data_IF_250151317251
#
_entry.id   IF_250151317251
#
_cell.length_a   1.000
_cell.length_b   1.000
_cell.length_c   1.000
_cell.angle_alpha   90.00
_cell.angle_beta   90.00
_cell.angle_gamma   90.00
#
_symmetry.space_group_name_H-M   'P 1'
#
loop_
_entity.id
_entity.type
_entity.pdbx_description
1 polymer ?
#
# COMPACT_ATOMS: atom_id res chain seq x y z
N UNK A 1 13.36 13.89 -14.03
CA UNK A 1 13.58 13.52 -12.84
C UNK A 1 12.38 13.55 -11.64
N UNK A 2 11.71 12.80 -10.94
CA UNK A 2 10.72 12.96 -9.99
C UNK A 2 10.88 14.00 -8.88
N UNK A 3 9.99 14.65 -8.57
CA UNK A 3 10.26 15.83 -7.49
C UNK A 3 8.67 15.56 -6.87
N UNK A 4 8.92 15.19 -5.57
CA UNK A 4 7.60 15.81 -4.69
C UNK A 4 7.51 17.13 -3.45
N UNK A 5 6.83 17.71 -3.71
CA UNK A 5 6.53 19.24 -3.13
C UNK A 5 5.35 19.36 -2.35
N UNK A 6 5.81 19.68 -1.02
CA UNK A 6 5.06 19.33 0.06
C UNK A 6 4.77 20.67 0.38
N UNK A 7 3.48 20.91 1.10
CA UNK A 7 2.67 22.69 1.28
C UNK A 7 2.08 22.74 2.16
N UNK A 8 1.33 23.90 3.13
CA UNK A 8 0.64 23.65 3.93
C UNK A 8 0.68 24.53 5.36
N UNK A 9 0.22 24.85 5.91
CA UNK A 9 0.45 25.74 7.35
C UNK A 9 1.27 24.38 8.21
N UNK A 10 2.45 25.45 8.83
CA UNK A 10 3.43 24.66 9.80
C UNK A 10 3.10 24.73 11.31
N UNK A 11 2.04 25.46 11.21
CA UNK A 11 1.33 25.83 12.86
C UNK A 11 -0.25 25.49 13.01
N UNK A 12 -0.71 24.65 13.55
CA UNK A 12 -1.96 24.55 13.38
C UNK A 12 -2.50 24.68 15.09
N UNK A 13 -3.35 24.74 15.11
CA UNK A 13 -4.17 24.62 16.47
C UNK A 13 -4.75 23.40 17.02
N UNK A 14 -4.93 22.93 18.54
CA UNK A 14 -5.43 21.77 18.39
C UNK A 14 -7.04 21.97 18.00
N UNK A 15 -7.53 20.39 17.60
CA UNK A 15 -9.13 20.29 17.23
C UNK A 15 -9.18 21.02 15.75
N UNK A 16 -8.37 21.98 15.20
CA UNK A 16 -8.62 22.22 13.52
C UNK A 16 -8.37 20.84 13.06
N UNK A 17 -8.57 21.27 11.69
CA UNK A 17 -8.14 20.51 10.57
C UNK A 17 -6.72 20.97 9.88
N UNK A 18 -5.83 20.13 9.42
CA UNK A 18 -4.82 20.18 9.18
C UNK A 18 -5.04 19.62 7.52
N UNK A 19 -4.69 20.31 6.57
CA UNK A 19 -4.64 20.53 5.25
C UNK A 19 -3.17 20.68 4.62
N UNK A 20 -2.68 19.58 3.75
CA UNK A 20 -1.51 19.63 3.07
C UNK A 20 -1.23 19.29 1.87
N UNK A 21 -0.89 19.75 1.13
CA UNK A 21 -0.88 19.64 -0.54
C UNK A 21 0.48 19.33 -1.05
N UNK A 22 0.83 18.00 -2.06
CA UNK A 22 2.10 17.65 -2.00
C UNK A 22 1.59 18.32 -3.92
N UNK A 23 2.70 18.81 -4.27
CA UNK A 23 2.74 19.10 -5.75
C UNK A 23 3.72 17.87 -6.08
N UNK A 24 2.80 17.27 -7.22
CA UNK A 24 4.29 16.18 -8.03
C UNK A 24 4.50 16.58 -9.60
N UNK A 25 5.66 16.33 -9.69
CA UNK A 25 6.78 16.63 -11.34
C UNK A 25 7.25 15.26 -11.14
N UNK A 26 7.26 15.39 -12.96
CA UNK A 26 8.86 14.73 -13.43
C UNK A 26 7.90 13.16 -13.74
N UNK A 27 6.15 13.03 -13.22
CA UNK A 27 5.68 11.83 -13.53
C UNK A 27 4.14 12.51 -13.86
N UNK A 28 3.11 11.37 -13.96
CA UNK A 28 1.33 11.59 -14.19
C UNK A 28 1.21 10.83 -13.13
N UNK A 29 0.10 11.63 -12.32
CA UNK A 29 -0.66 11.11 -11.28
C UNK A 29 -1.81 9.87 -11.32
N UNK A 30 -1.98 9.78 -12.89
CA UNK A 30 -2.93 8.77 -13.68
C UNK A 30 -2.21 7.31 -13.32
N UNK A 31 -0.67 7.62 -13.58
CA UNK A 31 0.42 6.13 -13.61
C UNK A 31 0.86 5.73 -12.51
N UNK A 32 0.78 6.60 -11.42
CA UNK A 32 1.24 6.15 -9.90
C UNK A 32 0.70 6.79 -8.57
N UNK A 33 0.62 5.56 -7.87
CA UNK A 33 0.04 6.04 -6.21
C UNK A 33 1.16 7.07 -5.37
N UNK A 34 0.36 7.76 -5.32
CA UNK A 34 0.66 8.73 -3.86
C UNK A 34 0.40 8.67 -2.93
N UNK A 35 1.18 8.82 -1.52
CA UNK A 35 0.84 8.67 -0.17
C UNK A 35 1.61 9.29 0.50
N UNK A 36 1.47 9.43 2.00
CA UNK A 36 2.08 10.65 2.93
C UNK A 36 2.86 9.44 3.76
N UNK A 37 3.60 9.53 4.55
CA UNK A 37 4.26 9.16 6.17
C UNK A 37 4.81 10.62 6.75
N UNK A 38 4.57 10.12 7.84
CA UNK A 38 4.72 10.98 9.15
C UNK A 38 5.82 10.86 9.85
N UNK A 39 6.74 11.10 10.36
CA UNK A 39 7.97 11.46 11.33
C UNK A 39 7.99 12.51 12.68
N UNK A 40 7.51 11.77 14.05
CA UNK A 40 7.58 12.50 14.57
C UNK A 40 9.06 12.31 15.53
N UNK A 41 9.98 13.62 15.96
CA UNK A 41 11.10 13.44 16.43
C UNK A 41 10.48 12.28 17.88
N UNK A 42 12.27 11.28 17.53
CA UNK A 42 12.07 10.16 18.46
C UNK A 42 11.40 9.27 18.40
N UNK A 43 10.35 9.35 17.39
CA UNK A 43 9.44 7.53 17.11
C UNK A 43 10.25 7.22 15.57
N UNK A 44 9.32 6.72 15.23
CA UNK A 44 10.03 5.68 14.33
C UNK A 44 8.56 6.41 12.99
N UNK A 45 9.05 6.35 11.57
CA UNK A 45 8.00 6.56 10.56
C UNK A 45 6.53 6.13 10.49
N UNK A 46 5.94 6.88 10.45
CA UNK A 46 4.34 6.28 10.06
C UNK A 46 3.94 6.33 9.20
N UNK A 47 3.38 5.49 8.32
CA UNK A 47 2.46 5.11 7.59
C UNK A 47 1.09 5.93 7.81
N UNK A 48 0.57 6.81 6.85
CA UNK A 48 -0.71 7.33 6.60
C UNK A 48 -1.44 6.94 6.05
N UNK A 49 -1.40 6.63 4.83
CA UNK A 49 -1.89 6.32 3.63
C UNK A 49 -1.43 6.76 2.55
N UNK A 50 -1.77 5.78 1.26
CA UNK A 50 -1.92 6.39 -0.03
C UNK A 50 -3.39 6.74 -1.14
N UNK A 51 -3.66 7.29 -1.99
CA UNK A 51 -4.16 7.41 -3.46
C UNK A 51 -3.46 6.72 -4.74
N UNK A 52 -4.46 5.57 -4.81
CA UNK A 52 -3.90 4.76 -6.73
C UNK A 52 -4.12 5.75 -7.80
N UNK A 53 -3.64 5.51 -9.06
CA UNK A 53 -4.58 5.98 -10.44
C UNK A 53 -5.72 5.80 -10.56
N UNK A 54 -6.49 5.20 -10.02
CA UNK A 54 -7.50 4.67 -10.29
C UNK A 54 -8.63 5.29 -9.18
N UNK A 55 -8.00 6.24 -8.43
CA UNK A 55 -8.66 6.70 -6.88
C UNK A 55 -9.15 6.12 -5.65
N UNK A 56 -8.78 4.81 -5.71
CA UNK A 56 -8.78 4.57 -4.57
C UNK A 56 -8.12 4.68 -3.31
N UNK A 57 -8.41 5.04 -2.57
CA UNK A 57 -7.37 5.07 -0.96
C UNK A 57 -7.92 4.23 0.01
N UNK A 58 -6.11 4.15 0.80
CA UNK A 58 -5.86 3.22 1.63
C UNK A 58 -5.29 3.98 2.72
N UNK A 59 -5.77 3.45 3.73
CA UNK A 59 -5.49 4.38 5.17
C UNK A 59 -4.85 3.32 5.85
N UNK A 60 -4.07 4.18 7.20
CA UNK A 60 -3.42 3.59 8.22
C UNK A 60 -4.29 3.43 8.91
N UNK A 61 -5.10 1.74 9.77
CA UNK A 61 -6.57 1.69 10.59
C UNK A 61 -6.45 2.22 11.49
N UNK A 62 -5.54 2.54 12.60
CA UNK A 62 -5.12 3.55 13.19
C UNK A 62 -6.03 4.73 13.37
N UNK A 63 -5.61 5.11 12.19
CA UNK A 63 -5.90 6.67 11.81
C UNK A 63 -6.61 6.71 11.04
N UNK A 64 -7.38 5.77 10.26
CA UNK A 64 -8.58 6.53 9.77
C UNK A 64 -9.63 7.17 9.37
N UNK A 65 -10.22 7.17 10.73
CA UNK A 65 -11.31 8.20 11.07
C UNK A 65 -10.93 9.33 10.86
N UNK A 66 -9.86 9.80 10.72
CA UNK A 66 -9.32 11.39 11.06
C UNK A 66 -8.99 11.53 9.57
N UNK A 67 -8.40 10.67 8.36
CA UNK A 67 -7.85 10.87 7.32
C UNK A 67 -8.61 11.12 6.23
N UNK A 68 -7.85 12.06 5.25
CA UNK A 68 -8.84 12.44 4.11
C UNK A 68 -7.61 12.36 2.91
N UNK A 69 -7.68 11.46 1.54
CA UNK A 69 -6.41 11.66 0.91
C UNK A 69 -7.18 11.67 -0.34
N UNK A 70 -7.20 12.78 -1.28
CA UNK A 70 -7.66 13.10 -1.98
C UNK A 70 -6.51 13.81 -3.40
N UNK A 71 -7.05 13.49 -4.77
CA UNK A 71 -5.88 13.43 -5.89
C UNK A 71 -6.56 14.61 -6.84
N UNK A 72 -6.24 15.41 -7.27
CA UNK A 72 -6.54 16.31 -8.81
C UNK A 72 -5.20 16.69 -9.61
N UNK A 73 -5.86 15.57 -10.70
CA UNK A 73 -4.66 15.14 -11.77
C UNK A 73 -4.74 16.82 -12.90
N UNK A 74 -5.70 17.14 -12.86
CA UNK A 74 -5.59 18.40 -13.45
C UNK A 74 -4.12 19.22 -12.88
N UNK A 75 -4.09 19.36 -11.78
CA UNK A 75 -2.99 19.96 -11.10
C UNK A 75 -1.62 19.57 -10.58
N UNK A 76 -1.52 17.93 -10.86
CA UNK A 76 -0.74 17.20 -10.15
C UNK A 76 -0.78 17.24 -8.78
N UNK A 77 -1.45 17.72 -7.96
CA UNK A 77 -1.94 17.39 -6.67
C UNK A 77 -2.50 16.48 -5.98
N UNK A 78 -2.03 16.13 -4.51
CA UNK A 78 -2.23 15.47 -3.82
C UNK A 78 -2.60 15.77 -2.79
N UNK A 79 -3.70 15.63 -1.50
CA UNK A 79 -3.95 16.50 -0.72
C UNK A 79 -4.21 15.51 0.04
N UNK A 80 -4.05 16.04 1.41
CA UNK A 80 -3.84 15.15 3.03
C UNK A 80 -4.60 16.23 3.97
N UNK A 81 -5.88 15.74 4.69
CA UNK A 81 -6.75 16.28 5.47
C UNK A 81 -6.77 15.26 6.50
N UNK A 82 -6.34 15.93 7.87
CA UNK A 82 -6.25 15.79 9.27
C UNK A 82 -7.04 16.36 10.30
N UNK A 83 -8.46 15.60 10.86
CA UNK A 83 -9.21 16.27 11.12
C UNK A 83 -9.18 16.06 12.57
N UNK A 84 -9.45 17.58 13.39
CA UNK A 84 -9.32 17.14 14.89
C UNK A 84 -7.99 16.59 15.50
N UNK A 85 -6.94 17.68 14.90
CA UNK A 85 -5.37 17.28 15.09
C UNK A 85 -5.11 17.67 17.02
N UNK A 86 -3.96 16.81 17.08
CA UNK A 86 -3.85 17.00 18.95
C UNK A 86 -2.87 17.05 18.18
N UNK A 87 -1.92 17.22 19.81
CA UNK A 87 -0.33 18.11 19.90
C UNK A 87 0.59 16.85 19.29
N UNK A 88 0.52 15.26 19.65
CA UNK A 88 0.70 14.26 18.65
C UNK A 88 1.06 14.03 17.76
N UNK A 89 -0.09 15.05 16.84
CA UNK A 89 0.07 14.80 15.41
C UNK A 89 1.57 16.09 14.91
N UNK A 90 2.06 16.77 15.68
CA UNK A 90 3.61 17.30 15.26
C UNK A 90 4.06 16.27 15.01
N UNK A 91 4.27 16.38 13.42
CA UNK A 91 5.55 15.87 13.09
C UNK A 91 5.78 16.32 11.37
N UNK A 92 7.02 15.70 11.09
CA UNK A 92 7.62 16.24 9.75
C UNK A 92 6.23 15.45 8.32
N UNK A 93 5.58 15.97 7.52
CA UNK A 93 5.02 15.07 6.98
C UNK A 93 5.18 14.88 5.69
N UNK A 94 5.98 13.50 4.85
CA UNK A 94 6.31 13.42 3.36
C UNK A 94 4.91 12.85 2.68
N UNK A 95 5.23 13.76 1.11
CA UNK A 95 5.11 12.71 0.43
C UNK A 95 5.82 12.05 -0.44
N UNK A 96 5.30 11.18 -0.39
CA UNK A 96 5.95 9.58 -1.40
C UNK A 96 4.89 9.37 -2.69
N UNK A 97 6.12 8.64 -3.44
CA UNK A 97 5.72 7.67 -4.53
C UNK A 97 5.56 6.26 -3.91
N UNK A 98 4.58 5.76 -4.06
CA UNK A 98 4.27 3.98 -3.52
C UNK A 98 4.14 3.35 -4.91
N UNK A 99 4.74 2.24 -4.77
CA UNK A 99 4.19 0.99 -5.15
C UNK A 99 3.67 -0.17 -4.59
N UNK A 100 2.20 -0.20 -4.88
CA UNK A 100 1.15 -0.95 -4.06
C UNK A 100 1.09 -2.37 -5.24
N UNK A 101 1.07 -3.64 -5.31
CA UNK A 101 1.28 -4.72 -6.02
C UNK A 101 0.12 -5.89 -5.35
N UNK A 102 -0.65 -6.38 -5.59
CA UNK A 102 -1.25 -7.47 -4.72
C UNK A 102 -1.24 -8.45 -5.50
N UNK A 103 -0.15 -9.94 -5.61
CA UNK A 103 -0.06 -10.30 -6.69
C UNK A 103 -0.69 -12.10 -5.86
N UNK A 104 -1.90 -12.40 -6.95
CA UNK A 104 -2.82 -13.45 -6.54
C UNK A 104 -2.44 -14.77 -7.02
N UNK A 105 -1.35 -15.62 -6.23
CA UNK A 105 -1.06 -17.03 -6.91
C UNK A 105 -1.92 -18.08 -6.70
N UNK A 106 -2.58 -18.67 -7.18
CA UNK A 106 -3.36 -19.97 -7.71
C UNK A 106 -2.42 -21.23 -7.78
N UNK A 107 -2.01 -22.23 -6.90
CA UNK A 107 -1.14 -22.99 -6.71
C UNK A 107 -1.38 -24.23 -5.96
N UNK A 108 -0.76 -25.18 -5.81
CA UNK A 108 -0.29 -25.86 -4.98
C UNK A 108 -0.02 -26.36 -3.79
N UNK A 109 -0.20 -26.17 -2.70
CA UNK A 109 1.09 -26.17 -1.39
C UNK A 109 2.02 -27.08 -1.60
N UNK A 110 3.35 -26.30 -0.85
CA UNK A 110 4.73 -26.70 -0.44
C UNK A 110 4.71 -28.34 -0.87
N UNK A 111 5.57 -29.05 -1.50
CA UNK A 111 5.52 -30.83 -2.03
C UNK A 111 4.62 -31.15 -2.55
N UNK A 112 3.91 -30.25 -3.30
CA UNK A 112 3.31 -31.37 -4.69
C UNK A 112 4.06 -30.68 -5.84
N UNK A 113 4.10 -31.78 -6.81
CA UNK A 113 5.20 -31.47 -8.06
C UNK A 113 4.02 -31.17 -8.85
N UNK A 114 4.84 -30.63 -9.89
CA UNK A 114 3.54 -29.89 -11.36
C UNK A 114 3.10 -31.67 -11.99
N UNK A 115 1.74 -31.70 -12.37
CA UNK A 115 1.04 -32.57 -12.83
C UNK A 115 0.49 -32.06 -14.04
N UNK A 116 0.71 -32.42 -15.21
CA UNK A 116 -0.14 -32.29 -16.64
C UNK A 116 -1.29 -32.39 -16.47
N UNK A 117 -1.86 -33.69 -15.68
CA UNK A 117 -3.27 -34.27 -15.42
C UNK A 117 -4.22 -33.82 -14.56
N UNK A 118 -3.49 -32.29 -14.12
CA UNK A 118 -4.39 -31.42 -12.96
C UNK A 118 -4.37 -30.20 -14.02
N UNK A 119 -3.71 -29.81 -15.45
CA UNK A 119 -3.60 -28.84 -16.14
C UNK A 119 -2.93 -27.57 -15.34
N UNK A 120 -2.46 -26.42 -15.99
CA UNK A 120 -1.95 -25.50 -15.50
C UNK A 120 -2.07 -25.37 -14.14
N UNK A 121 -0.99 -24.86 -13.54
CA UNK A 121 -1.19 -24.59 -11.97
C UNK A 121 -1.13 -26.21 -11.00
N UNK A 122 -1.82 -27.13 -11.76
CA UNK A 122 -1.90 -28.40 -10.89
C UNK A 122 -0.58 -28.91 -10.21
N UNK A 123 -1.18 -30.05 -9.45
CA UNK A 123 0.36 -31.09 -8.93
C UNK A 123 -0.11 -32.39 -8.21
N UNK A 124 0.59 -32.77 -8.05
CA UNK A 124 0.56 -34.30 -7.39
C UNK A 124 1.80 -34.31 -6.26
N UNK A 125 1.06 -35.32 -5.03
CA UNK A 125 2.01 -35.21 -3.97
C UNK A 125 3.48 -35.93 -4.07
N UNK A 126 4.59 -35.49 -3.79
CA UNK A 126 5.86 -35.96 -4.51
C UNK A 126 6.18 -37.49 -4.36
N UNK A 127 5.39 -38.14 -3.78
CA UNK A 127 5.34 -39.54 -3.49
C UNK A 127 4.84 -40.22 -4.65
N UNK A 128 3.60 -39.93 -5.00
CA UNK A 128 2.42 -40.74 -5.15
C UNK A 128 2.28 -40.11 -7.30
N UNK A 129 3.23 -39.41 -7.51
CA UNK A 129 3.25 -38.92 -8.80
C UNK A 129 2.88 -39.83 -9.75
N UNK A 130 4.13 -41.25 -9.39
CA UNK A 130 4.19 -42.33 -10.17
C UNK A 130 2.99 -43.19 -10.04
N UNK A 131 2.88 -43.56 -10.99
CA UNK A 131 0.75 -44.74 -11.50
C UNK A 131 1.08 -45.81 -10.11
N UNK A 132 0.59 -45.22 -8.84
CA UNK A 132 0.74 -46.59 -8.02
C UNK A 132 -0.90 -46.61 -7.94
N UNK A 133 -1.23 -48.39 -8.08
CA UNK A 133 -2.79 -48.68 -7.40
C UNK A 133 -3.17 -47.79 -6.24
N UNK A 134 -2.25 -47.07 -5.08
CA UNK A 134 -2.42 -46.50 -3.82
C UNK A 134 -2.57 -45.20 -3.90
N UNK A 135 -3.00 -44.63 -5.51
CA UNK A 135 -2.88 -42.66 -5.51
C UNK A 135 -4.68 -42.77 -5.19
N UNK A 136 -4.65 -41.90 -4.30
CA UNK A 136 -6.06 -40.87 -4.05
C UNK A 136 -6.50 -39.84 -4.69
N UNK A 137 -7.69 -39.30 -4.78
CA UNK A 137 -7.90 -38.13 -4.95
C UNK A 137 -7.36 -37.37 -3.88
N UNK A 138 -7.25 -37.41 -3.12
CA UNK A 138 -6.38 -36.62 -2.11
C UNK A 138 -5.22 -35.67 -2.58
N UNK A 139 -4.71 -37.12 -3.45
CA UNK A 139 -3.12 -36.73 -3.38
C UNK A 139 -2.96 -36.23 -4.84
N UNK A 140 -3.45 -35.46 -5.20
CA UNK A 140 -4.06 -34.51 -6.20
C UNK A 140 -4.40 -33.01 -5.75
N UNK A 141 -4.00 -31.94 -6.52
CA UNK A 141 -4.56 -30.88 -6.45
C UNK A 141 -4.50 -30.24 -7.56
N UNK A 142 -5.57 -30.33 -7.97
CA UNK A 142 -6.38 -30.08 -9.07
C UNK A 142 -7.49 -28.55 -8.76
N UNK A 143 -7.69 -27.84 -9.75
CA UNK A 143 -8.96 -26.68 -9.86
C UNK A 143 -9.46 -26.41 -8.39
N UNK A 144 -10.35 -27.50 -7.72
CA UNK A 144 -10.98 -27.09 -6.27
C UNK A 144 -10.25 -27.66 -5.69
N UNK A 145 -8.86 -27.91 -5.29
CA UNK A 145 -7.93 -27.97 -4.17
C UNK A 145 -6.65 -27.12 -4.08
N UNK A 146 -6.88 -25.98 -5.00
CA UNK A 146 -5.52 -24.98 -5.06
C UNK A 146 -5.78 -24.10 -4.13
N UNK A 147 -4.79 -23.96 -3.58
CA UNK A 147 -5.04 -22.56 -2.25
C UNK A 147 -4.59 -21.60 -2.82
N UNK A 148 -5.41 -20.31 -2.53
CA UNK A 148 -4.36 -18.82 -2.96
C UNK A 148 -4.15 -18.57 -2.56
N UNK A 149 -2.86 -17.80 -2.35
CA UNK A 149 -1.73 -17.33 -1.69
C UNK A 149 -2.25 -16.14 -2.53
N UNK A 150 -2.16 -14.87 -1.55
CA UNK A 150 -2.14 -13.40 -2.12
C UNK A 150 -0.68 -12.80 -1.43
N UNK A 151 0.08 -12.08 -2.35
CA UNK A 151 1.00 -11.55 -1.75
C UNK A 151 1.15 -9.85 -2.03
N UNK A 152 1.06 -9.59 -1.06
CA UNK A 152 0.90 -8.10 -0.62
C UNK A 152 2.78 -7.16 -0.99
N UNK A 153 3.02 -6.65 -1.93
CA UNK A 153 4.11 -5.60 -1.96
C UNK A 153 3.88 -4.45 -2.06
N UNK A 154 4.95 -3.85 -1.02
CA UNK A 154 4.47 -2.15 -0.52
C UNK A 154 5.92 -1.59 -0.33
N UNK A 155 6.16 -0.91 -1.50
CA UNK A 155 7.55 0.07 -0.91
C UNK A 155 7.33 1.31 -1.75
N UNK A 156 8.52 2.38 -1.01
CA UNK A 156 8.47 3.81 -1.64
C UNK A 156 9.29 3.80 -2.46
N UNK A 157 9.06 4.88 -3.32
CA UNK A 157 9.85 4.80 -4.64
C UNK A 157 10.87 6.49 -4.77
N UNK A 158 9.77 6.97 -4.02
CA UNK A 158 10.47 8.27 -3.87
C UNK A 158 9.88 9.14 -2.88
N UNK A 159 10.80 10.05 -2.60
CA UNK A 159 10.32 10.63 -0.76
C UNK A 159 10.28 12.74 -1.86
N UNK A 160 9.28 13.21 -1.31
CA UNK A 160 9.59 14.41 -1.10
C UNK A 160 10.73 14.81 0.04
N UNK A 161 10.52 16.18 0.28
CA UNK A 161 11.72 16.82 1.66
C UNK A 161 11.28 16.89 2.49
N UNK A 162 10.14 16.51 2.87
CA UNK A 162 8.75 16.83 3.78
C UNK A 162 8.46 18.43 4.37
N UNK A 163 7.19 18.34 5.10
CA UNK A 163 6.86 19.50 5.89
C UNK A 163 6.49 19.31 7.08
N UNK A 164 7.47 20.32 7.88
CA UNK A 164 7.51 20.30 9.64
C UNK A 164 6.24 20.96 10.22
N UNK A 165 5.59 20.39 10.81
CA UNK A 165 4.08 20.96 11.00
C UNK A 165 3.73 21.01 12.72
N UNK A 166 3.51 21.62 13.21
CA UNK A 166 3.71 21.66 14.86
C UNK A 166 1.95 22.23 15.29
N UNK A 167 1.85 21.36 16.08
CA UNK A 167 0.34 21.68 16.75
C UNK A 167 0.16 22.22 18.18
N UNK A 168 0.26 23.64 18.12
CA UNK A 168 0.34 23.78 19.69
C UNK A 168 -0.84 24.89 19.42
N UNK A 169 -0.97 25.62 21.02
CA UNK A 169 -2.29 26.56 21.22
C UNK A 169 -1.43 27.86 21.10
#
# INVERSE_FOLDING_TARGET
QVQLRESGPSLVKPSQTLSLTCTASGFSLRDKAVGWVRHTPGKALEWIGSIDSSGNTGYNPGLKSRLSITKDNSKSQVSLSVSAVLSEDSATYYCTVVHQETRQEEGCPDGYLYDSRCGPGGGCSGRLCTRTPSARANDFCCTGRRIRTSTYQHHIDAWGQGLLVTVSS
#
